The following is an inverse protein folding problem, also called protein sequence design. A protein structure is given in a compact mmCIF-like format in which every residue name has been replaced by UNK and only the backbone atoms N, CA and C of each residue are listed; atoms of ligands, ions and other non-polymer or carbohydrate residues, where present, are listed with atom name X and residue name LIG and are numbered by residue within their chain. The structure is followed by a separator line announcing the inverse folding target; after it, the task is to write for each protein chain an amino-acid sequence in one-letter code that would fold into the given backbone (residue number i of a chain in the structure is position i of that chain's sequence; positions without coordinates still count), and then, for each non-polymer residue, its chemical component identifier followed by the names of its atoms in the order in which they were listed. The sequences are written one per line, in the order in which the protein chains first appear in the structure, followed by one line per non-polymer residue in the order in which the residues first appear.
data_IF_810328052126
#
_entry.id   IF_810328052126
#
_cell.length_a   1.000
_cell.length_b   1.000
_cell.length_c   1.000
_cell.angle_alpha   90.00
_cell.angle_beta   90.00
_cell.angle_gamma   90.00
#
_symmetry.space_group_name_H-M   'P 1'
#
loop_
_entity.id
_entity.type
_entity.pdbx_description
1 polymer ?
#
# COMPACT_ATOMS: atom_id res chain seq x y z
N UNK A 1 5.35 22.69 7.36
CA UNK A 1 5.40 21.36 6.45
C UNK A 1 3.67 21.18 6.19
N UNK A 2 4.07 20.99 4.39
CA UNK A 2 2.69 21.06 3.68
C UNK A 2 2.26 19.35 4.05
N UNK A 3 1.03 19.49 4.02
CA UNK A 3 0.29 17.64 4.80
C UNK A 3 0.80 16.90 3.89
N UNK A 4 1.55 16.95 2.18
CA UNK A 4 1.83 16.38 1.59
C UNK A 4 3.12 15.19 1.87
N UNK A 5 4.26 16.13 2.39
CA UNK A 5 5.31 15.40 3.10
C UNK A 5 4.87 15.23 4.47
N UNK A 6 4.28 15.34 5.40
CA UNK A 6 4.05 14.72 6.24
C UNK A 6 3.05 13.22 5.96
N UNK A 7 2.50 12.90 4.78
CA UNK A 7 1.53 11.91 4.04
C UNK A 7 2.82 10.39 3.74
N UNK A 8 3.52 11.58 3.18
CA UNK A 8 4.80 10.61 2.74
C UNK A 8 5.35 10.10 3.62
N UNK A 9 6.43 10.59 4.20
CA UNK A 9 7.08 10.38 5.86
C UNK A 9 5.78 9.08 6.32
N UNK A 10 4.57 9.34 6.60
CA UNK A 10 4.06 8.74 6.90
C UNK A 10 3.75 6.96 6.41
N UNK A 11 3.82 7.01 5.14
CA UNK A 11 3.72 5.83 4.27
C UNK A 11 4.93 5.10 4.97
N UNK A 12 6.09 5.93 4.02
CA UNK A 12 7.18 5.18 4.31
C UNK A 12 7.38 4.62 5.43
N UNK A 13 7.12 5.54 6.59
CA UNK A 13 7.18 4.97 7.87
C UNK A 13 6.83 3.10 8.00
N UNK A 14 5.80 3.28 7.77
CA UNK A 14 5.05 2.20 7.55
C UNK A 14 5.22 1.00 6.78
N UNK A 15 5.70 1.31 5.18
CA UNK A 15 6.45 1.02 4.66
C UNK A 15 7.76 -0.13 5.05
N UNK A 16 8.13 0.98 6.22
CA UNK A 16 9.45 -0.19 6.64
C UNK A 16 8.91 -1.02 7.59
N UNK A 17 7.81 -0.83 8.44
CA UNK A 17 7.19 -1.94 9.47
C UNK A 17 6.78 -3.22 8.63
N UNK A 18 6.12 -3.07 7.69
CA UNK A 18 5.62 -3.97 6.99
C UNK A 18 7.05 -4.57 6.51
N UNK A 19 7.86 -4.32 6.26
CA UNK A 19 9.28 -5.09 5.75
C UNK A 19 9.86 -5.72 6.65
N UNK A 20 9.86 -5.25 7.87
CA UNK A 20 10.41 -5.96 9.07
C UNK A 20 9.03 -7.08 9.25
N UNK A 21 7.69 -6.57 9.49
CA UNK A 21 7.06 -7.81 9.14
C UNK A 21 7.52 -9.10 8.64
N UNK A 22 7.20 -9.03 7.09
CA UNK A 22 7.35 -9.58 6.07
C UNK A 22 8.90 -10.41 6.33
N UNK A 23 10.23 -9.86 6.98
CA UNK A 23 11.67 -10.64 7.14
C UNK A 23 11.58 -11.52 8.37
N UNK A 24 10.15 -11.30 9.63
CA UNK A 24 10.06 -12.21 10.39
C UNK A 24 9.32 -12.93 9.90
N UNK A 25 8.85 -13.16 9.17
CA UNK A 25 7.42 -14.18 8.54
C UNK A 25 5.99 -13.99 9.27
N UNK A 26 5.97 -12.78 9.10
CA UNK A 26 4.97 -12.08 9.99
C UNK A 26 4.18 -11.47 8.67
N UNK A 27 2.42 -11.81 8.49
CA UNK A 27 2.17 -10.90 7.79
C UNK A 27 1.91 -9.87 7.62
N UNK A 28 2.37 -9.12 6.40
CA UNK A 28 2.24 -7.71 6.49
C UNK A 28 0.79 -7.00 6.34
N UNK A 29 1.02 -5.66 7.25
CA UNK A 29 -0.76 -5.03 7.07
C UNK A 29 -0.95 -4.72 6.01
N UNK A 30 -0.31 -4.54 4.88
CA UNK A 30 -0.74 -4.23 3.22
C UNK A 30 -1.71 -5.17 2.60
N UNK A 31 -0.59 -6.60 3.02
CA UNK A 31 -1.08 -7.95 2.62
C UNK A 31 -2.12 -8.28 3.49
N UNK A 32 -2.42 -8.22 4.26
CA UNK A 32 -3.95 -8.43 5.44
C UNK A 32 -4.85 -7.39 4.66
N UNK A 33 -4.63 -6.14 4.59
CA UNK A 33 -5.83 -5.97 3.75
C UNK A 33 -5.88 -5.57 2.62
N UNK A 34 -5.30 -6.31 1.42
CA UNK A 34 -5.64 -6.94 0.04
C UNK A 34 -6.28 -8.25 0.84
N UNK A 35 -6.17 -8.90 1.20
CA UNK A 35 -6.94 -10.21 1.78
C UNK A 35 -8.46 -9.81 2.59
N UNK A 36 -8.85 -8.56 3.00
CA UNK A 36 -9.88 -7.95 3.04
C UNK A 36 -10.56 -7.64 2.14
N UNK A 37 -10.08 -7.49 1.15
CA UNK A 37 -10.38 -6.30 -0.16
C UNK A 37 -10.74 -5.03 0.30
N UNK A 38 -9.86 -3.87 1.27
CA UNK A 38 -9.44 -3.01 1.81
C UNK A 38 -8.88 -2.24 0.64
N UNK A 39 -8.03 -2.79 -0.19
CA UNK A 39 -7.29 -2.24 -1.24
C UNK A 39 -6.78 -3.61 -2.28
N UNK A 40 -6.09 -3.06 -3.49
CA UNK A 40 -5.83 -4.16 -4.47
C UNK A 40 -5.10 -3.52 -4.72
N UNK A 41 -3.88 -4.18 -4.83
CA UNK A 41 -2.26 -3.94 -5.79
C UNK A 41 -2.22 -5.02 -7.04
N UNK A 42 -2.19 -4.39 -8.62
CA UNK A 42 -2.37 -5.49 -9.24
C UNK A 42 -1.22 -4.71 -10.61
N UNK A 43 -0.49 -5.86 -11.21
CA UNK A 43 -0.51 -5.62 -12.60
C UNK A 43 -1.00 -4.63 -13.66
N UNK A 44 -0.19 -3.25 -13.96
CA UNK A 44 -1.32 -2.32 -15.22
C UNK A 44 -1.47 -3.19 -16.13
N UNK A 45 -2.57 -3.02 -17.17
CA UNK A 45 -2.96 -3.60 -17.91
C UNK A 45 -1.86 -2.90 -19.15
N UNK A 46 -0.98 -2.28 -19.22
CA UNK A 46 0.10 -2.05 -20.51
C UNK A 46 1.20 -2.69 -19.54
N UNK A 47 0.81 -3.47 -18.83
CA UNK A 47 2.54 -3.81 -18.30
C UNK A 47 3.25 -3.09 -17.64
N UNK A 48 2.94 -1.52 -17.48
CA UNK A 48 3.91 -0.91 -16.82
C UNK A 48 3.70 -0.46 -15.60
N UNK A 49 3.79 -0.68 -14.62
CA UNK A 49 4.08 -0.35 -13.13
C UNK A 49 2.79 -1.09 -12.47
N UNK A 50 2.12 -0.75 -11.65
CA UNK A 50 1.06 -1.21 -10.30
C UNK A 50 -0.31 -0.26 -10.67
N UNK A 51 -1.18 -0.99 -10.49
CA UNK A 51 -1.93 -0.12 -10.21
C UNK A 51 -2.28 -0.51 -8.72
N UNK A 52 -3.35 0.41 -8.04
CA UNK A 52 -3.99 0.41 -6.80
C UNK A 52 -5.39 1.38 -6.68
N UNK A 53 -5.92 0.50 -6.11
CA UNK A 53 -7.44 0.71 -6.52
C UNK A 53 -8.29 0.48 -4.72
N UNK A 54 -8.97 0.86 -4.16
CA UNK A 54 -9.72 1.21 -3.03
C UNK A 54 -11.08 0.33 -3.40
N UNK A 55 -11.25 -0.40 -4.26
CA UNK A 55 -12.83 -0.92 -5.11
C UNK A 55 -12.41 -2.13 -5.47
N UNK A 56 -13.77 -3.00 -4.88
CA UNK A 56 -13.80 -4.38 -5.03
C UNK A 56 -14.08 -4.54 -6.67
N UNK A 57 -13.71 -3.97 -7.71
CA UNK A 57 -13.67 -3.86 -8.74
C UNK A 57 -13.45 -5.80 -9.23
N UNK A 58 -14.93 -6.39 -9.91
CA UNK A 58 -15.44 -7.17 -10.20
C UNK A 58 -14.58 -7.80 -11.81
N UNK A 59 -13.35 -8.24 -11.27
CA UNK A 59 -12.68 -9.39 -12.25
C UNK A 59 -11.74 -10.15 -11.22
N UNK A 60 -12.20 -11.29 -11.92
CA UNK A 60 -12.57 -12.73 -10.96
C UNK A 60 -10.87 -13.65 -11.44
N UNK A 61 -10.44 -13.59 -10.10
CA UNK A 61 -9.88 -15.12 -10.15
C UNK A 61 -8.21 -14.93 -10.89
N UNK A 62 -7.90 -14.61 -11.99
CA UNK A 62 -7.20 -14.59 -12.72
C UNK A 62 -5.33 -14.42 -12.63
N UNK A 63 -5.39 -12.98 -11.73
CA UNK A 63 -3.94 -12.84 -11.56
C UNK A 63 -3.62 -12.75 -10.27
N UNK A 64 -2.41 -13.69 -10.47
CA UNK A 64 -1.70 -13.96 -9.74
C UNK A 64 -1.12 -12.41 -8.49
N UNK A 65 -1.48 -12.28 -7.25
CA UNK A 65 -1.48 -11.22 -6.43
C UNK A 65 0.67 -10.73 -6.43
N UNK A 66 0.97 -9.53 -6.83
CA UNK A 66 1.59 -9.31 -6.92
C UNK A 66 2.59 -9.66 -5.60
N UNK A 67 3.72 -9.91 -5.74
CA UNK A 67 4.70 -10.10 -4.69
C UNK A 67 5.01 -9.32 -4.00
N UNK A 68 4.70 -9.27 -2.24
CA UNK A 68 5.24 -8.48 -1.40
C UNK A 68 6.26 -6.99 -1.72
N UNK A 69 7.43 -8.00 -2.20
CA UNK A 69 8.73 -7.14 -2.22
C UNK A 69 8.33 -6.02 -3.50
N UNK A 70 7.24 -6.50 -4.19
CA UNK A 70 7.64 -5.57 -5.58
C UNK A 70 6.38 -4.75 -5.21
N UNK A 71 5.37 -5.05 -4.70
CA UNK A 71 4.39 -3.85 -3.98
C UNK A 71 4.94 -2.53 -3.25
N UNK A 72 6.30 -3.48 -2.58
CA UNK A 72 6.64 -2.02 -1.28
C UNK A 72 7.44 -1.19 -2.18
N UNK A 73 8.55 -2.03 -3.20
CA UNK A 73 9.22 -1.36 -4.19
C UNK A 73 8.87 0.11 -5.00
N UNK A 74 7.63 -0.70 -5.31
CA UNK A 74 6.56 0.69 -6.19
C UNK A 74 6.43 1.47 -5.28
N UNK A 75 4.85 0.96 -4.07
CA UNK A 75 4.75 2.22 -3.20
C UNK A 75 5.86 2.84 -2.76
N UNK A 76 6.95 2.51 -2.04
CA UNK A 76 8.49 3.64 -1.88
C UNK A 76 8.43 4.11 -2.73
N UNK A 77 8.84 3.81 -4.12
CA UNK A 77 8.78 5.14 -4.99
C UNK A 77 7.78 5.85 -5.46
N UNK A 78 6.43 5.37 -5.42
CA UNK A 78 5.29 6.83 -5.49
C UNK A 78 5.67 7.68 -4.26
N UNK A 79 5.51 7.05 -2.86
CA UNK A 79 6.16 8.21 -2.01
C UNK A 79 7.28 8.56 -1.71
N UNK A 80 8.31 8.88 -2.43
CA UNK A 80 9.29 9.66 -2.71
C UNK A 80 8.88 10.45 -3.61
N UNK A 81 8.55 10.00 -4.67
CA UNK A 81 8.45 11.25 -5.88
C UNK A 81 7.11 11.93 -5.69
N UNK A 82 5.93 11.62 -4.97
CA UNK A 82 4.36 11.53 -4.99
C UNK A 82 3.97 12.56 -6.30
N UNK A 83 4.47 10.96 -7.42
CA UNK A 83 3.51 11.16 -8.90
C UNK A 83 2.30 11.06 -8.47
N UNK A 84 1.49 10.09 -7.60
CA UNK A 84 -0.06 9.85 -7.52
C UNK A 84 0.21 10.64 -5.83
N UNK A 85 -0.72 11.33 -5.61
CA UNK A 85 -0.95 11.59 -3.90
C UNK A 85 -2.27 10.76 -3.92
N UNK A 86 -3.40 10.70 -4.47
CA UNK A 86 -4.10 9.55 -4.34
C UNK A 86 -3.90 8.42 -3.80
N UNK A 87 -3.09 7.56 -4.39
CA UNK A 87 -2.60 6.56 -4.28
C UNK A 87 -1.89 6.50 -2.55
N UNK A 88 -1.25 7.40 -2.54
CA UNK A 88 -0.62 7.43 -0.94
C UNK A 88 -1.78 7.89 0.07
N UNK A 89 -2.65 8.73 -0.32
CA UNK A 89 -3.83 8.36 0.79
C UNK A 89 -4.60 7.22 0.64
N UNK A 90 -4.86 6.84 0.07
CA UNK A 90 -5.64 5.16 0.14
C UNK A 90 -4.57 4.21 1.11
N UNK A 91 -3.67 4.43 0.74
CA UNK A 91 -2.27 3.44 1.25
C UNK A 91 -2.52 4.23 2.85
N UNK A 92 -2.19 5.14 2.88
CA UNK A 92 -2.20 5.48 4.35
C UNK A 92 -3.59 5.31 5.18
N UNK A 93 -4.88 5.22 4.78
CA UNK A 93 -6.31 4.63 4.91
C UNK A 93 -6.72 2.99 5.26
N UNK A 94 -5.24 2.98 4.72
CA UNK A 94 -5.22 1.30 5.00
C UNK A 94 -4.25 1.31 6.50
N UNK A 95 -3.23 1.81 6.64
CA UNK A 95 -2.60 1.52 7.98
C UNK A 95 -3.42 2.88 8.77
N UNK A 96 -3.75 3.66 8.89
CA UNK A 96 -4.78 4.55 9.69
C UNK A 96 -5.65 3.62 10.20
N UNK A 97 -6.16 2.64 9.24
CA UNK A 97 -7.89 1.78 9.95
C UNK A 97 -7.53 0.41 10.43
N UNK A 98 -5.83 0.16 10.41
CA UNK A 98 -5.16 -0.45 11.96
C UNK A 98 -5.95 -0.23 13.55
N UNK A 99 -6.45 -1.15 14.13
CA UNK A 99 -6.70 -0.48 15.00
C UNK A 99 -5.73 -0.84 16.51
N UNK A 100 -4.60 -1.22 16.06
CA UNK A 100 -3.47 -1.25 17.04
C UNK A 100 -2.96 0.33 16.91
N UNK A 101 -2.72 0.83 15.95
CA UNK A 101 -2.33 2.44 15.47
C UNK A 101 -2.85 3.61 16.46
N UNK A 102 -2.11 4.43 17.02
CA UNK A 102 -2.91 5.76 17.23
C UNK A 102 -2.96 6.65 15.87
N UNK A 103 -4.30 7.01 16.00
CA UNK A 103 -5.13 7.94 14.99
C UNK A 103 -4.26 9.54 14.40
N UNK A 104 -3.48 9.25 13.56
CA UNK A 104 -2.86 10.97 13.31
C UNK A 104 -4.13 11.77 13.37
N UNK A 105 -4.13 12.66 14.59
CA UNK A 105 -5.38 13.88 14.53
C UNK A 105 -4.89 14.75 13.49
#
# INVERSE_FOLDING_TARGET
MTGSDDLSAFVLARLDEDEERFNADELPHLDDAERHGRIRIMYADDGEGLLVSADPVQAREERAPVPFPEKVAFLRAEAKVMRDPDVLKLVASVYSAHPDWPKVQ
#
